data_IF_673633439103
#
_entry.id   IF_673633439103
#
_cell.length_a   1.000
_cell.length_b   1.000
_cell.length_c   1.000
_cell.angle_alpha   90.00
_cell.angle_beta   90.00
_cell.angle_gamma   90.00
#
_symmetry.space_group_name_H-M   'P 1'
#
loop_
_entity.id
_entity.type
_entity.pdbx_description
1 polymer ?
#
# COMPACT_ATOMS: atom_id res chain seq x y z
N UNK A 1 10.80 -2.32 -46.00
CA UNK A 1 10.91 -3.09 -44.76
C UNK A 1 11.20 -1.89 -43.76
N UNK A 2 10.77 -0.68 -43.31
CA UNK A 2 11.72 -0.08 -42.27
C UNK A 2 12.14 -0.65 -41.03
N UNK A 3 13.06 -0.53 -40.44
CA UNK A 3 13.97 -1.24 -39.48
C UNK A 3 12.97 -0.21 -38.10
N UNK A 4 12.93 -1.20 -37.44
CA UNK A 4 12.55 -1.30 -35.62
C UNK A 4 13.42 -0.47 -35.35
N UNK A 5 12.86 0.93 -34.74
CA UNK A 5 13.55 1.61 -34.11
C UNK A 5 14.40 0.98 -32.86
N UNK A 6 16.00 0.67 -32.14
CA UNK A 6 16.07 0.37 -30.96
C UNK A 6 15.46 1.04 -30.19
N UNK A 7 14.28 0.79 -29.25
CA UNK A 7 13.83 1.31 -27.72
C UNK A 7 15.26 1.94 -27.37
N UNK A 8 15.33 2.42 -26.98
CA UNK A 8 15.88 3.67 -25.69
C UNK A 8 16.19 2.95 -24.42
N UNK A 9 15.52 1.24 -24.40
CA UNK A 9 15.27 0.98 -23.14
C UNK A 9 14.83 1.47 -21.72
N UNK A 10 13.92 2.51 -21.83
CA UNK A 10 13.58 3.45 -21.03
C UNK A 10 11.81 3.38 -21.11
N UNK A 11 11.13 3.18 -20.15
CA UNK A 11 9.45 3.10 -19.40
C UNK A 11 9.04 4.63 -19.88
N UNK A 12 8.57 4.99 -21.01
CA UNK A 12 7.82 6.44 -20.86
C UNK A 12 6.41 6.48 -20.44
N UNK A 13 6.60 7.34 -18.75
CA UNK A 13 5.92 7.51 -17.99
C UNK A 13 5.03 8.83 -18.14
N UNK A 14 3.89 8.94 -17.85
CA UNK A 14 2.53 9.81 -17.74
C UNK A 14 2.35 10.09 -16.18
N UNK A 15 2.29 10.92 -15.55
CA UNK A 15 2.23 10.96 -13.48
C UNK A 15 0.58 11.96 -13.85
N UNK A 16 -0.54 11.64 -13.18
CA UNK A 16 -1.60 12.07 -13.39
C UNK A 16 -1.63 12.52 -11.66
N UNK A 17 -2.20 13.49 -11.40
CA UNK A 17 -2.19 14.07 -10.00
C UNK A 17 -0.60 14.31 -9.52
N UNK A 18 -0.91 15.57 -9.40
CA UNK A 18 0.36 16.76 -8.77
C UNK A 18 -0.08 17.13 -7.34
N UNK A 19 -0.91 16.05 -6.06
CA UNK A 19 -1.17 16.40 -5.12
C UNK A 19 0.22 16.48 -4.33
N UNK A 20 -0.13 16.01 -2.77
CA UNK A 20 0.92 15.71 -1.95
C UNK A 20 1.70 14.83 -1.91
N UNK A 21 1.02 13.53 -2.81
CA UNK A 21 1.95 12.02 -2.67
C UNK A 21 2.64 12.31 -3.78
N UNK A 22 2.67 13.16 -4.97
CA UNK A 22 3.65 13.28 -5.87
C UNK A 22 4.81 13.67 -5.72
N UNK A 23 5.55 14.12 -4.45
CA UNK A 23 6.88 14.69 -4.35
C UNK A 23 7.44 13.52 -3.39
N UNK A 24 6.57 12.56 -2.91
CA UNK A 24 6.76 11.58 -1.88
C UNK A 24 7.48 10.52 -3.49
N UNK A 25 6.46 10.73 -4.24
CA UNK A 25 7.89 9.50 -5.59
C UNK A 25 8.69 10.34 -6.00
N UNK A 26 8.85 11.31 -6.05
CA UNK A 26 10.06 11.93 -7.05
C UNK A 26 11.38 12.48 -5.60
N UNK A 27 10.88 11.83 -4.79
CA UNK A 27 12.16 11.45 -3.35
C UNK A 27 13.36 10.29 -4.06
N UNK A 28 12.46 9.15 -5.08
CA UNK A 28 13.15 8.08 -5.08
C UNK A 28 13.13 7.91 -6.81
N UNK A 29 12.60 8.94 -7.59
CA UNK A 29 12.67 8.78 -8.66
C UNK A 29 13.88 8.72 -9.84
N UNK A 30 15.03 9.32 -9.28
CA UNK A 30 16.52 9.89 -9.24
C UNK A 30 16.89 8.15 -8.92
N UNK A 31 16.36 6.90 -8.54
CA UNK A 31 17.54 5.91 -8.04
C UNK A 31 16.57 5.34 -9.71
N UNK A 32 15.53 5.29 -10.50
CA UNK A 32 15.31 4.43 -11.56
C UNK A 32 15.47 5.27 -12.54
N UNK A 33 16.66 4.84 -13.29
CA UNK A 33 17.12 5.62 -14.81
C UNK A 33 16.22 5.45 -15.74
N UNK A 34 15.75 3.75 -15.53
CA UNK A 34 14.96 3.46 -16.76
C UNK A 34 13.44 3.64 -16.79
N UNK A 35 12.96 4.78 -15.77
CA UNK A 35 11.48 5.60 -15.62
C UNK A 35 12.05 6.70 -16.61
N UNK A 36 11.44 7.06 -17.62
CA UNK A 36 11.13 8.59 -18.60
C UNK A 36 9.83 9.15 -18.25
N UNK A 37 10.20 10.03 -17.72
CA UNK A 37 8.68 10.81 -17.10
C UNK A 37 8.68 11.47 -18.46
N UNK A 38 7.86 11.25 -19.49
CA UNK A 38 7.50 12.60 -20.04
C UNK A 38 6.72 13.83 -19.96
N UNK A 39 5.52 13.69 -18.91
CA UNK A 39 5.06 15.03 -18.23
C UNK A 39 3.93 14.12 -17.09
N UNK A 40 3.33 15.63 -16.94
CA UNK A 40 2.71 15.26 -15.63
C UNK A 40 1.39 15.82 -16.15
N UNK A 41 -0.13 15.46 -15.28
CA UNK A 41 -1.35 16.26 -15.45
C UNK A 41 -1.87 16.26 -14.08
N UNK A 42 -2.94 17.47 -13.52
CA UNK A 42 -3.61 17.84 -12.95
C UNK A 42 -4.51 17.86 -13.59
N UNK A 43 -6.21 17.91 -12.51
CA UNK A 43 -7.36 18.68 -13.05
C UNK A 43 -6.91 20.42 -12.40
N UNK A 44 -6.49 20.27 -11.42
CA UNK A 44 -6.14 21.63 -10.80
C UNK A 44 -4.50 21.72 -11.89
N UNK A 45 -4.46 22.87 -12.77
CA UNK A 45 -3.40 23.15 -13.64
C UNK A 45 -2.70 24.05 -13.08
N UNK A 46 -3.17 24.57 -11.85
CA UNK A 46 -2.28 24.95 -10.79
C UNK A 46 -1.47 24.28 -10.26
N UNK A 47 -1.42 23.30 -9.94
CA UNK A 47 -0.21 21.87 -9.38
C UNK A 47 0.80 21.61 -10.25
N UNK A 48 -0.19 21.30 -11.57
CA UNK A 48 1.15 21.17 -12.32
C UNK A 48 1.66 22.02 -12.81
N UNK A 49 1.46 23.15 -13.05
CA UNK A 49 2.14 24.37 -13.58
C UNK A 49 3.58 24.59 -12.11
N UNK A 50 2.91 24.16 -11.14
CA UNK A 50 4.00 24.33 -10.21
C UNK A 50 4.86 22.76 -9.76
N UNK A 51 4.75 21.87 -10.60
CA UNK A 51 5.24 21.16 -10.52
C UNK A 51 6.31 20.93 -11.60
N UNK A 52 5.86 21.15 -12.44
CA UNK A 52 6.28 21.94 -13.90
C UNK A 52 7.55 23.09 -13.56
N UNK A 53 7.15 24.12 -13.15
CA UNK A 53 8.24 25.30 -12.65
C UNK A 53 9.59 24.62 -11.56
N UNK A 54 9.28 23.59 -10.37
CA UNK A 54 10.07 23.50 -9.63
C UNK A 54 11.07 22.10 -10.65
N UNK A 55 10.48 21.05 -11.06
CA UNK A 55 11.15 19.73 -11.52
C UNK A 55 11.29 19.59 -12.77
N UNK A 56 11.30 20.81 -13.37
CA UNK A 56 10.91 20.41 -14.99
C UNK A 56 10.51 19.78 -15.84
N UNK A 57 9.41 19.24 -15.55
CA UNK A 57 8.56 18.03 -16.35
C UNK A 57 7.64 18.92 -17.21
N UNK A 58 7.06 18.42 -18.73
CA UNK A 58 6.30 19.07 -19.16
C UNK A 58 5.24 18.84 -18.91
N UNK A 59 3.98 20.04 -19.19
CA UNK A 59 2.11 19.51 -18.74
C UNK A 59 1.43 19.26 -19.92
N UNK A 60 0.44 17.90 -19.82
CA UNK A 60 -0.22 17.37 -20.67
C UNK A 60 -1.46 18.99 -20.17
N UNK A 61 -2.03 19.34 -21.39
CA UNK A 61 -3.22 19.84 -21.17
C UNK A 61 -4.60 18.67 -20.46
N UNK A 62 -4.83 18.16 -20.77
CA UNK A 62 -6.06 16.76 -20.52
C UNK A 62 -5.26 15.62 -20.69
N UNK A 63 -6.41 14.53 -20.16
CA UNK A 63 -6.01 13.07 -20.40
C UNK A 63 -6.31 12.44 -21.78
N UNK A 64 -6.46 13.50 -22.64
CA UNK A 64 -6.94 12.52 -23.87
C UNK A 64 -5.44 13.25 -25.06
N UNK A 65 -4.89 14.01 -24.37
CA UNK A 65 -2.92 14.66 -24.90
C UNK A 65 -2.71 13.17 -24.38
N UNK A 66 -2.55 12.48 -23.19
CA UNK A 66 -1.81 11.35 -22.57
C UNK A 66 -2.37 10.33 -23.34
N UNK A 67 -3.34 9.98 -23.63
CA UNK A 67 -3.46 8.59 -24.18
C UNK A 67 -3.27 8.71 -25.77
N UNK A 68 -3.20 9.90 -26.39
CA UNK A 68 -2.38 10.62 -27.56
C UNK A 68 -1.35 9.85 -27.90
N UNK A 69 -0.45 10.12 -26.74
CA UNK A 69 0.68 10.60 -27.12
C UNK A 69 0.96 8.58 -27.21
N UNK A 70 1.80 8.52 -28.14
CA UNK A 70 1.96 7.05 -28.71
C UNK A 70 3.62 6.74 -27.75
N UNK A 71 4.07 8.05 -27.11
CA UNK A 71 5.02 7.55 -26.17
C UNK A 71 5.38 7.42 -24.89
N UNK A 72 3.86 7.76 -24.34
CA UNK A 72 3.52 7.37 -23.38
C UNK A 72 2.98 5.80 -23.22
N UNK A 73 3.84 5.24 -22.12
CA UNK A 73 3.27 3.45 -22.34
C UNK A 73 3.14 2.99 -20.67
N UNK A 74 3.08 4.06 -19.63
CA UNK A 74 2.81 3.65 -18.69
C UNK A 74 2.19 4.58 -18.15
N UNK A 75 1.08 5.09 -17.29
CA UNK A 75 0.66 6.15 -16.54
C UNK A 75 0.51 5.47 -15.34
N UNK A 76 1.39 6.84 -14.13
CA UNK A 76 1.37 6.77 -12.28
C UNK A 76 0.07 7.47 -12.00
N UNK A 77 -0.54 6.60 -11.47
CA UNK A 77 -1.83 7.28 -11.24
C UNK A 77 -2.00 7.64 -9.80
N UNK A 78 -1.81 9.45 -9.02
CA UNK A 78 -1.37 9.87 -8.01
C UNK A 78 -3.09 10.43 -7.63
N UNK A 79 -3.90 10.29 -8.11
CA UNK A 79 -5.18 10.79 -7.90
C UNK A 79 -5.85 10.98 -6.61
N UNK A 80 -7.00 11.16 -6.52
CA UNK A 80 -8.05 10.64 -5.30
C UNK A 80 -8.30 9.41 -5.26
N UNK A 81 -8.81 8.74 -4.44
CA UNK A 81 -9.97 7.73 -4.46
C UNK A 81 -10.75 7.45 -4.94
N UNK A 82 -11.68 8.30 -5.28
CA UNK A 82 -12.76 8.75 -5.98
C UNK A 82 -12.63 8.71 -7.38
N UNK A 83 -11.31 9.11 -8.01
CA UNK A 83 -11.10 9.61 -9.18
C UNK A 83 -10.32 8.17 -9.60
N UNK A 84 -9.88 7.10 -9.01
CA UNK A 84 -8.95 6.07 -9.38
C UNK A 84 -9.64 4.96 -9.88
N UNK A 85 -10.84 4.53 -9.98
CA UNK A 85 -11.72 3.70 -11.15
C UNK A 85 -12.19 4.18 -12.02
N UNK A 86 -12.83 5.07 -12.42
CA UNK A 86 -12.60 5.77 -13.83
C UNK A 86 -11.57 6.02 -14.46
N UNK A 87 -10.49 6.99 -13.57
CA UNK A 87 -9.56 6.83 -14.62
C UNK A 87 -8.67 5.82 -15.15
N UNK A 88 -8.40 5.19 -14.36
CA UNK A 88 -7.85 3.64 -14.47
C UNK A 88 -8.72 3.06 -15.25
N UNK A 89 -9.80 2.94 -15.34
CA UNK A 89 -10.83 2.66 -16.36
C UNK A 89 -9.93 2.91 -17.97
N UNK A 90 -10.40 4.34 -18.12
CA UNK A 90 -9.99 4.85 -19.29
C UNK A 90 -8.42 4.48 -19.95
N UNK A 91 -7.81 4.47 -18.48
CA UNK A 91 -6.35 4.76 -19.02
C UNK A 91 -6.26 3.23 -19.55
N UNK A 92 -7.00 2.39 -18.96
CA UNK A 92 -6.76 0.95 -19.70
C UNK A 92 -7.55 0.92 -20.79
N UNK A 93 -8.40 1.38 -21.53
CA UNK A 93 -9.08 1.20 -22.30
C UNK A 93 -8.47 1.71 -23.40
N UNK A 94 -7.78 3.18 -23.15
CA UNK A 94 -7.04 3.63 -23.95
C UNK A 94 -5.50 3.31 -24.06
N UNK A 95 -5.23 1.83 -23.68
CA UNK A 95 -4.30 1.11 -24.42
C UNK A 95 -2.69 1.38 -23.73
N UNK A 96 -3.32 2.28 -22.20
CA UNK A 96 -1.93 1.70 -21.14
C UNK A 96 -1.44 1.43 -20.22
N UNK A 97 -0.26 0.68 -19.81
CA UNK A 97 -0.59 0.33 -18.28
C UNK A 97 -0.20 1.23 -17.45
N UNK A 98 -0.97 0.56 -16.03
CA UNK A 98 -1.37 1.20 -15.41
C UNK A 98 -0.55 1.22 -13.59
N UNK A 99 -0.14 2.09 -13.14
CA UNK A 99 0.21 1.87 -11.69
C UNK A 99 -0.31 2.93 -10.92
N UNK A 100 -1.60 2.67 -10.26
CA UNK A 100 -2.35 3.64 -9.23
C UNK A 100 -1.34 3.46 -7.89
N UNK A 101 -1.86 4.48 -7.20
CA UNK A 101 -2.13 5.26 -5.72
C UNK A 101 -3.13 4.19 -4.88
N UNK A 102 -2.52 3.83 -3.82
CA UNK A 102 -4.02 2.98 -2.82
C UNK A 102 -4.88 3.61 -2.70
N UNK A 103 -6.26 3.04 -2.36
CA UNK A 103 -6.50 2.16 -2.43
C UNK A 103 -7.26 1.94 -4.00
N UNK A 104 -6.94 0.97 -4.92
CA UNK A 104 -7.20 0.93 -6.05
C UNK A 104 -8.84 1.44 -6.61
N UNK A 105 -9.63 0.69 -5.77
CA UNK A 105 -11.07 1.23 -5.62
C UNK A 105 -11.04 0.94 -4.08
N UNK A 106 -12.55 1.63 -3.48
CA UNK A 106 -13.17 0.93 -2.40
C UNK A 106 -14.05 0.33 -2.63
N UNK A 107 -14.54 -0.92 -4.39
CA UNK A 107 -15.70 -1.94 -4.54
C UNK A 107 -14.90 -2.85 -5.04
N UNK A 108 -14.86 -4.07 -4.69
CA UNK A 108 -14.42 -4.97 -5.04
C UNK A 108 -14.99 -5.73 -6.59
N UNK A 109 -15.99 -5.16 -6.94
CA UNK A 109 -16.35 -5.52 -8.11
C UNK A 109 -15.86 -4.55 -9.65
N UNK A 110 -15.24 -3.26 -8.95
CA UNK A 110 -14.66 -2.22 -9.64
C UNK A 110 -13.11 -2.75 -10.05
N UNK A 111 -12.85 -3.55 -8.85
CA UNK A 111 -11.30 -3.52 -8.99
C UNK A 111 -11.51 -5.06 -9.49
N UNK A 112 -12.36 -6.03 -9.60
CA UNK A 112 -12.41 -6.83 -10.27
C UNK A 112 -12.57 -6.81 -12.05
N UNK A 113 -13.38 -5.64 -12.36
CA UNK A 113 -13.83 -5.05 -13.85
C UNK A 113 -12.51 -4.49 -13.95
N UNK A 114 -11.49 -3.65 -13.26
CA UNK A 114 -10.22 -3.01 -13.58
C UNK A 114 -9.10 -4.10 -14.11
N UNK A 115 -9.12 -5.25 -13.33
CA UNK A 115 -8.47 -6.37 -13.14
C UNK A 115 -8.59 -6.83 -15.36
N UNK A 116 -9.86 -7.40 -15.35
CA UNK A 116 -10.47 -7.97 -16.53
C UNK A 116 -10.33 -7.08 -17.91
N UNK A 117 -10.45 -5.97 -17.41
CA UNK A 117 -9.76 -5.18 -18.84
C UNK A 117 -8.35 -4.84 -19.40
N UNK A 118 -7.70 -5.01 -18.29
CA UNK A 118 -6.32 -5.41 -18.24
C UNK A 118 -5.96 -6.47 -18.93
N UNK A 119 -6.34 -7.47 -18.45
CA UNK A 119 -6.21 -8.69 -18.81
C UNK A 119 -6.53 -9.01 -20.20
N UNK A 120 -7.43 -8.44 -21.15
CA UNK A 120 -8.70 -8.62 -22.31
C UNK A 120 -7.59 -7.77 -22.98
N UNK A 121 -6.99 -6.76 -22.73
CA UNK A 121 -6.05 -5.98 -23.45
C UNK A 121 -5.25 -6.31 -23.16
N UNK A 122 -4.18 -6.86 -22.56
CA UNK A 122 -2.49 -7.29 -22.41
C UNK A 122 -2.03 -6.25 -21.75
N UNK A 123 -2.83 -5.75 -20.64
CA UNK A 123 -1.84 -4.57 -20.09
C UNK A 123 -1.56 -5.21 -18.78
N UNK A 124 -1.26 -4.29 -18.19
CA UNK A 124 -0.26 -4.69 -16.59
C UNK A 124 -1.55 -3.20 -15.87
N UNK A 125 -1.67 -4.13 -14.93
CA UNK A 125 -2.31 -2.82 -13.78
C UNK A 125 -1.83 -3.72 -12.60
N UNK A 126 -0.93 -2.68 -11.41
CA UNK A 126 -0.98 -2.54 -10.46
C UNK A 126 -1.18 -1.80 -9.12
N UNK A 127 -0.66 -1.36 -8.25
CA UNK A 127 -1.64 -0.65 -7.32
C UNK A 127 -0.29 -0.42 -6.19
N UNK A 128 -0.34 0.80 -5.48
CA UNK A 128 0.57 0.54 -4.25
C UNK A 128 -0.18 0.43 -2.93
N UNK A 129 0.36 -0.17 -2.05
CA UNK A 129 1.80 -0.15 -1.75
C UNK A 129 2.25 -1.14 -2.67
N UNK A 130 3.54 -1.09 -2.82
CA UNK A 130 4.62 -2.13 -3.50
C UNK A 130 5.79 -2.34 -2.04
N UNK A 131 5.34 -2.11 -0.93
CA UNK A 131 6.62 -2.24 0.38
C UNK A 131 6.28 -3.38 0.32
N UNK A 132 5.94 -4.62 0.16
CA UNK A 132 6.35 -6.14 0.04
C UNK A 132 7.50 -6.36 -0.67
N UNK A 133 8.28 -5.50 -1.45
CA UNK A 133 9.14 -5.34 -2.37
C UNK A 133 10.78 -4.80 -1.57
N UNK A 134 10.24 -4.78 -0.15
CA UNK A 134 11.29 -4.41 -0.14
C UNK A 134 12.45 -5.46 0.72
N UNK A 135 13.58 -4.46 1.41
CA UNK A 135 14.91 -5.09 1.88
C UNK A 135 14.21 -6.06 2.91
N UNK A 136 13.71 -5.04 3.79
CA UNK A 136 12.90 -6.01 5.01
C UNK A 136 12.14 -7.16 4.95
N UNK A 137 11.34 -7.04 4.04
CA UNK A 137 10.21 -7.72 3.60
C UNK A 137 10.19 -8.84 2.79
N UNK A 138 11.68 -8.62 1.78
CA UNK A 138 12.14 -9.98 1.31
C UNK A 138 12.90 -10.88 1.85
N UNK A 139 13.30 -10.47 3.18
CA UNK A 139 14.49 -11.24 4.09
C UNK A 139 13.76 -11.44 5.29
N UNK A 140 12.53 -11.11 5.58
CA UNK A 140 11.62 -11.83 6.27
C UNK A 140 11.14 -13.00 5.65
N UNK A 141 10.37 -12.37 4.92
CA UNK A 141 9.81 -14.04 3.61
C UNK A 141 10.73 -15.18 3.33
N UNK A 142 12.00 -14.36 2.90
CA UNK A 142 12.70 -15.71 3.03
C UNK A 142 13.34 -16.82 4.65
N UNK A 143 13.35 -16.08 5.40
CA UNK A 143 13.76 -16.41 6.32
C UNK A 143 12.41 -17.37 6.90
N UNK A 144 11.17 -17.17 6.40
CA UNK A 144 10.28 -17.83 6.81
C UNK A 144 10.17 -19.04 6.07
N UNK A 145 10.44 -18.29 4.76
CA UNK A 145 10.67 -19.85 3.40
C UNK A 145 11.69 -20.94 3.94
N UNK A 146 12.52 -20.46 4.71
CA UNK A 146 13.95 -21.27 4.76
C UNK A 146 13.81 -22.05 6.16
N UNK A 147 12.29 -21.58 6.51
CA UNK A 147 12.18 -22.38 8.03
C UNK A 147 13.08 -22.18 9.49
N UNK A 148 13.41 -20.86 9.42
CA UNK A 148 13.97 -20.31 10.39
C UNK A 148 13.13 -20.12 11.77
N UNK A 149 11.68 -19.94 11.69
CA UNK A 149 10.91 -20.45 12.83
C UNK A 149 10.43 -21.50 12.99
N UNK A 150 10.33 -22.32 12.37
CA UNK A 150 9.48 -23.68 11.88
C UNK A 150 8.20 -23.37 11.17
N UNK A 151 7.34 -24.01 11.69
CA UNK A 151 6.08 -23.84 11.17
C UNK A 151 5.47 -22.30 11.06
N UNK A 152 5.31 -21.61 10.41
CA UNK A 152 4.55 -20.24 11.35
C UNK A 152 2.83 -20.38 11.67
N UNK A 153 2.70 -19.67 12.85
CA UNK A 153 1.62 -20.24 13.35
C UNK A 153 0.49 -19.14 13.92
N UNK A 154 1.23 -17.99 13.91
CA UNK A 154 0.76 -16.28 14.38
C UNK A 154 1.42 -15.07 13.35
N UNK A 155 0.41 -14.15 13.13
CA UNK A 155 1.20 -12.74 12.90
C UNK A 155 0.38 -11.78 13.88
N UNK A 156 1.19 -10.93 14.20
CA UNK A 156 0.43 -10.37 14.85
C UNK A 156 1.14 -8.34 14.21
N UNK A 157 0.32 -7.89 13.65
CA UNK A 157 0.52 -6.66 12.82
C UNK A 157 0.22 -5.28 13.31
N UNK A 158 0.84 -4.37 13.57
CA UNK A 158 0.26 -2.69 14.48
C UNK A 158 0.38 -2.17 13.34
N UNK A 159 -0.33 -1.66 12.92
CA UNK A 159 -0.66 -0.11 12.45
C UNK A 159 -1.26 1.36 13.08
N UNK A 160 -0.20 1.65 13.96
CA UNK A 160 -0.63 2.91 14.65
C UNK A 160 0.28 3.97 14.16
N UNK A 161 -0.48 5.45 13.78
CA UNK A 161 0.30 6.34 12.91
C UNK A 161 0.04 7.31 13.76
N UNK A 162 0.64 7.73 14.93
CA UNK A 162 0.55 8.69 16.27
C UNK A 162 -0.47 9.18 16.03
N UNK A 163 -1.00 10.03 17.20
CA UNK A 163 -2.62 10.71 16.94
C UNK A 163 -2.76 11.81 16.91
N UNK A 164 -2.78 11.66 14.79
CA UNK A 164 -2.61 12.45 13.81
C UNK A 164 -3.43 13.87 14.06
N UNK A 165 -4.47 13.59 14.36
CA UNK A 165 -5.29 14.70 14.75
C UNK A 165 -5.07 15.97 15.73
N UNK A 166 -4.31 15.39 16.41
CA UNK A 166 -3.23 16.33 17.59
C UNK A 166 -1.59 17.11 16.83
N UNK A 167 -1.58 16.59 15.25
CA UNK A 167 -0.52 16.78 15.11
C UNK A 167 -0.65 18.25 13.76
N UNK A 168 -1.49 18.97 13.62
CA UNK A 168 -2.06 20.18 12.97
C UNK A 168 -1.68 19.20 11.83
N UNK A 169 -2.58 18.53 10.74
CA UNK A 169 -2.38 17.73 9.68
C UNK A 169 -2.58 18.89 8.60
N UNK A 170 -3.51 20.51 9.23
CA UNK A 170 -4.19 20.95 8.26
C UNK A 170 -2.60 22.20 7.49
N UNK A 171 -1.56 22.19 8.52
CA UNK A 171 -0.71 22.39 8.17
C UNK A 171 0.34 22.01 7.24
N UNK A 172 0.41 20.84 7.14
CA UNK A 172 1.46 19.75 6.21
C UNK A 172 0.98 20.18 4.54
N UNK A 173 2.34 20.50 4.31
CA UNK A 173 2.55 21.31 2.58
C UNK A 173 3.57 19.94 1.96
N UNK A 174 3.20 19.59 0.99
CA UNK A 174 4.35 18.70 0.05
C UNK A 174 5.54 19.74 -0.23
N UNK A 175 6.50 19.33 -1.10
CA UNK A 175 8.11 20.19 -1.70
C UNK A 175 7.63 21.40 -2.70
N UNK A 176 6.04 20.87 -3.34
CA UNK A 176 5.77 22.10 -4.41
C UNK A 176 4.54 22.67 -3.90
N UNK A 177 3.83 22.18 -2.33
CA UNK A 177 3.31 23.49 -1.65
C UNK A 177 1.77 22.92 -1.85
N UNK A 178 1.66 21.41 -2.22
CA UNK A 178 0.30 21.21 -2.09
C UNK A 178 0.03 20.22 -0.63
N UNK A 179 -1.14 21.09 -0.32
CA UNK A 179 -1.92 20.57 1.05
C UNK A 179 -1.72 18.98 1.23
N UNK A 180 -1.59 18.45 2.47
CA UNK A 180 -2.09 17.20 2.21
C UNK A 180 -3.45 16.96 3.01
N UNK A 181 -4.06 16.26 2.14
CA UNK A 181 -5.42 16.43 2.23
C UNK A 181 -6.33 15.04 3.47
N UNK A 182 -6.00 15.60 4.55
CA UNK A 182 -5.84 15.12 5.78
C UNK A 182 -7.46 15.19 5.96
N UNK A 183 -8.58 15.08 6.16
CA UNK A 183 -10.05 15.37 5.84
C UNK A 183 -10.86 14.29 5.17
N UNK A 184 -9.90 14.18 3.62
CA UNK A 184 -9.94 12.89 2.90
C UNK A 184 -9.60 11.53 3.62
N UNK A 185 -8.40 11.38 4.00
CA UNK A 185 -8.09 10.79 5.24
C UNK A 185 -8.61 10.26 5.83
N UNK A 186 -9.36 11.17 6.63
CA UNK A 186 -10.10 10.84 7.42
C UNK A 186 -11.78 9.92 7.54
N UNK A 187 -12.42 10.79 6.53
CA UNK A 187 -13.35 10.43 5.23
C UNK A 187 -13.40 9.16 5.11
N UNK A 188 -12.07 8.80 4.55
CA UNK A 188 -12.01 6.80 4.17
C UNK A 188 -11.35 6.29 4.89
N UNK A 189 -11.14 6.65 5.99
CA UNK A 189 -10.59 6.17 7.64
C UNK A 189 -9.43 5.28 7.80
N UNK A 190 -9.44 4.99 9.13
CA UNK A 190 -8.04 4.21 9.05
C UNK A 190 -7.45 3.23 8.28
N UNK A 191 -8.78 2.27 7.76
CA UNK A 191 -8.76 1.22 7.45
C UNK A 191 -8.45 0.43 5.99
N UNK A 192 -8.90 1.72 4.81
CA UNK A 192 -8.59 1.79 3.53
C UNK A 192 -6.94 2.30 3.34
N UNK A 193 -6.97 3.41 4.34
CA UNK A 193 -5.94 3.93 4.05
C UNK A 193 -4.49 3.41 4.41
N UNK A 194 -4.87 2.44 5.35
CA UNK A 194 -3.57 1.73 6.13
C UNK A 194 -3.64 0.59 5.97
N UNK A 195 -4.54 -0.50 6.04
CA UNK A 195 -4.24 -2.04 6.14
C UNK A 195 -3.66 -2.48 4.75
N UNK A 196 -3.66 -1.73 3.66
CA UNK A 196 -2.92 -2.16 2.35
C UNK A 196 -1.42 -2.40 2.91
N UNK A 197 -0.30 -1.37 3.85
CA UNK A 197 1.20 -1.66 4.34
C UNK A 197 1.47 -3.12 4.50
N UNK A 198 0.41 -3.47 5.72
CA UNK A 198 0.65 -5.02 6.00
C UNK A 198 -0.06 -5.80 5.68
N UNK A 199 -1.41 -5.82 4.56
CA UNK A 199 -2.14 -6.83 4.21
C UNK A 199 -1.27 -7.66 2.73
N UNK A 200 -0.57 -6.62 2.26
CA UNK A 200 0.05 -7.23 0.96
C UNK A 200 1.47 -7.91 1.44
N UNK A 201 2.15 -7.62 2.49
CA UNK A 201 2.81 -8.39 3.30
C UNK A 201 2.29 -10.04 3.73
N UNK A 202 1.28 -9.69 4.27
CA UNK A 202 0.95 -11.47 4.73
C UNK A 202 -0.20 -12.40 3.57
N UNK A 203 -0.15 -10.98 2.48
CA UNK A 203 -1.25 -12.11 1.36
C UNK A 203 0.28 -12.80 0.27
N UNK A 204 1.16 -11.96 0.25
CA UNK A 204 2.46 -12.41 -0.63
C UNK A 204 3.05 -13.13 0.35
N UNK A 205 3.25 -13.70 1.69
CA UNK A 205 3.93 -14.59 2.11
C UNK A 205 3.35 -15.70 2.31
N UNK A 206 1.51 -16.00 2.69
CA UNK A 206 1.08 -17.26 3.32
C UNK A 206 -0.06 -17.48 2.65
N UNK A 207 -0.37 -16.37 1.36
CA UNK A 207 -1.29 -16.59 0.26
C UNK A 207 -2.40 -16.31 0.71
N UNK A 208 -4.15 -16.69 -0.18
CA UNK A 208 -4.92 -15.92 0.08
C UNK A 208 -5.72 -16.15 1.28
N UNK A 209 -6.65 -14.82 2.10
CA UNK A 209 -7.27 -15.17 3.59
C UNK A 209 -8.41 -15.84 2.68
N UNK A 210 -8.88 -16.78 3.63
CA UNK A 210 -10.06 -17.88 4.04
C UNK A 210 -11.61 -17.29 4.48
N UNK A 211 -10.96 -15.98 5.74
CA UNK A 211 -12.05 -15.80 6.51
C UNK A 211 -11.75 -14.46 7.22
N UNK A 212 -12.23 -13.50 7.30
CA UNK A 212 -12.04 -12.35 8.54
C UNK A 212 -13.24 -12.26 9.46
N UNK A 213 -12.70 -11.96 11.03
CA UNK A 213 -13.60 -11.25 12.15
C UNK A 213 -13.08 -10.17 12.08
N UNK A 214 -14.06 -8.93 12.69
CA UNK A 214 -13.17 -7.23 12.18
C UNK A 214 -14.28 -6.74 13.60
N UNK A 215 -13.61 -5.61 13.38
CA UNK A 215 -14.22 -4.87 14.79
C UNK A 215 -13.97 -3.14 14.54
N UNK A 216 -14.47 -2.35 14.00
CA UNK A 216 -14.16 -0.88 13.36
C UNK A 216 -14.97 0.28 14.85
N UNK A 217 -14.49 0.97 15.15
CA UNK A 217 -15.07 2.39 15.56
C UNK A 217 -14.68 3.24 15.25
N UNK A 218 -15.18 4.58 15.89
CA UNK A 218 -15.29 5.89 15.84
C UNK A 218 -14.72 6.39 17.39
N UNK A 219 -13.52 6.10 17.70
CA UNK A 219 -12.87 6.59 19.30
C UNK A 219 -12.41 7.51 19.44
N UNK A 220 -12.42 8.91 18.36
CA UNK A 220 -11.79 10.10 17.80
C UNK A 220 -13.42 10.58 17.48
N UNK A 221 -14.17 11.28 17.52
CA UNK A 221 -15.53 11.96 17.58
C UNK A 221 -15.49 13.33 16.96
N UNK A 222 -14.40 14.06 17.22
CA UNK A 222 -13.86 15.06 16.76
C UNK A 222 -12.55 15.54 16.58
N UNK A 223 -12.14 14.60 15.65
CA UNK A 223 -10.58 14.66 14.91
C UNK A 223 -10.65 16.05 14.16
N UNK A 224 -11.24 16.60 13.88
CA UNK A 224 -11.27 18.12 12.96
C UNK A 224 -12.18 18.98 13.85
N UNK A 225 -11.78 20.47 13.28
CA UNK A 225 -13.17 21.25 12.99
C UNK A 225 -13.70 21.42 11.99
N UNK A 226 -13.39 20.95 11.08
CA UNK A 226 -13.71 20.66 9.85
C UNK A 226 -15.05 19.53 9.47
N UNK A 227 -16.09 20.21 8.72
CA UNK A 227 -17.03 19.34 8.21
C UNK A 227 -16.59 18.12 7.43
N UNK A 228 -16.89 16.72 8.13
CA UNK A 228 -16.43 15.19 7.40
C UNK A 228 -17.86 14.54 6.50
N UNK A 229 -17.71 13.96 5.87
CA UNK A 229 -18.92 13.39 4.93
C UNK A 229 -17.97 12.03 4.17
N UNK A 230 -18.50 11.12 5.32
CA UNK A 230 -19.31 10.82 6.61
C UNK A 230 -18.48 11.39 7.70
N UNK A 231 -19.21 11.93 8.88
CA UNK A 231 -19.29 12.57 10.04
C UNK A 231 -18.40 11.11 11.00
N UNK A 232 -19.11 9.99 10.79
CA UNK A 232 -18.79 8.90 11.97
C UNK A 232 -17.42 7.56 11.54
N UNK A 233 -16.91 8.50 10.23
CA UNK A 233 -15.79 6.96 9.47
C UNK A 233 -14.76 6.38 10.48
N UNK A 234 -14.69 5.04 10.62
CA UNK A 234 -13.94 4.83 12.09
C UNK A 234 -12.41 5.05 12.19
N UNK A 235 -11.63 5.13 12.92
CA UNK A 235 -10.08 6.01 12.84
C UNK A 235 -9.90 4.74 13.86
N UNK A 236 -10.33 3.83 14.27
CA UNK A 236 -9.74 2.31 15.04
C UNK A 236 -10.53 1.27 14.40
N UNK A 237 -9.35 0.21 14.04
CA UNK A 237 -9.83 -1.36 13.15
C UNK A 237 -9.61 -2.57 13.79
N UNK A 238 -9.90 -3.17 14.31
CA UNK A 238 -9.10 -4.50 14.18
C UNK A 238 -9.44 -5.85 13.27
N UNK A 239 -9.14 -6.49 13.06
CA UNK A 239 -9.22 -7.76 12.51
C UNK A 239 -8.50 -8.96 12.86
N UNK A 240 -9.06 -10.45 12.81
CA UNK A 240 -8.40 -11.45 12.69
C UNK A 240 -8.72 -12.12 11.35
N UNK A 241 -7.67 -12.68 11.23
CA UNK A 241 -7.70 -13.57 9.79
C UNK A 241 -7.26 -14.59 9.48
N UNK A 242 -7.68 -15.59 9.41
CA UNK A 242 -7.91 -17.57 8.92
C UNK A 242 -7.04 -17.54 7.32
N UNK A 243 -6.09 -17.70 7.42
CA UNK A 243 -5.52 -18.08 6.17
C UNK A 243 -5.86 -19.08 5.33
N UNK A 244 -5.80 -19.67 4.44
CA UNK A 244 -5.86 -20.85 3.57
C UNK A 244 -4.68 -21.47 3.93
N UNK A 245 -3.10 -21.36 4.17
CA UNK A 245 -1.97 -22.12 4.45
C UNK A 245 -2.40 -22.38 5.98
N UNK A 246 -3.02 -21.97 6.89
CA UNK A 246 -3.20 -22.55 7.95
C UNK A 246 -3.13 -21.37 9.19
N UNK A 247 -2.28 -20.10 8.33
CA UNK A 247 -1.45 -19.34 9.57
C UNK A 247 -2.55 -18.39 10.18
N UNK A 248 -2.79 -18.15 11.12
CA UNK A 248 -3.82 -16.98 12.24
C UNK A 248 -3.07 -15.64 11.79
N UNK A 249 -3.72 -14.48 11.35
CA UNK A 249 -3.68 -12.80 11.70
C UNK A 249 -4.28 -12.13 12.49
N UNK A 250 -3.22 -11.32 13.22
CA UNK A 250 -4.44 -10.02 14.03
C UNK A 250 -3.34 -8.97 12.76
N UNK A 251 -4.30 -8.00 12.91
CA UNK A 251 -4.11 -6.55 11.98
C UNK A 251 -4.87 -5.42 13.30
N UNK A 252 -4.04 -4.47 13.27
CA UNK A 252 -4.97 -3.47 13.74
C UNK A 252 -4.44 -1.96 13.13
N UNK A 253 -5.10 -1.06 12.80
CA UNK A 253 -5.28 0.61 11.86
C UNK A 253 -6.01 1.38 13.34
N UNK A 254 -4.78 2.40 13.43
CA UNK A 254 -5.55 3.34 14.10
C UNK A 254 -4.88 4.46 13.80
N UNK A 255 -5.27 5.86 14.29
CA UNK A 255 -4.61 6.99 13.70
C UNK A 255 -4.86 7.49 15.83
N UNK A 256 -4.88 6.97 16.53
CA UNK A 256 -5.33 7.36 18.51
C UNK A 256 -4.16 7.30 18.78
N UNK A 257 -3.58 5.84 18.29
CA UNK A 257 -2.51 5.40 19.51
C UNK A 257 -0.95 5.89 18.76
N UNK A 258 0.03 6.08 19.83
CA UNK A 258 1.34 6.50 19.17
C UNK A 258 1.70 5.26 18.45
N UNK A 259 2.63 5.73 17.73
CA UNK A 259 3.08 5.44 16.44
C UNK A 259 3.46 3.52 16.83
N UNK A 260 3.24 2.66 16.01
CA UNK A 260 3.52 1.65 16.19
C UNK A 260 3.23 0.51 14.55
N UNK A 261 4.34 0.03 14.06
CA UNK A 261 4.33 -0.39 13.09
C UNK A 261 4.76 -1.62 12.07
N UNK A 262 5.14 -2.29 13.99
CA UNK A 262 5.88 -3.55 13.73
C UNK A 262 4.82 -4.51 13.27
N UNK A 263 5.86 -5.69 12.76
CA UNK A 263 4.92 -6.89 11.96
C UNK A 263 5.80 -8.30 12.97
N UNK A 264 5.01 -8.77 13.74
CA UNK A 264 6.01 -10.11 14.15
C UNK A 264 4.95 -11.63 13.44
N UNK A 265 5.88 -12.30 12.80
CA UNK A 265 5.37 -13.69 12.44
C UNK A 265 6.04 -15.08 13.56
N UNK A 266 4.58 -15.48 14.14
CA UNK A 266 5.52 -16.66 14.87
C UNK A 266 5.31 -17.95 14.40
N UNK A 267 6.45 -18.60 14.71
CA UNK A 267 6.44 -20.22 14.44
C UNK A 267 6.25 -20.92 15.54
N UNK A 268 6.22 -22.59 15.81
CA UNK A 268 6.58 -23.21 16.53
C UNK A 268 8.02 -23.40 17.41
N UNK A 269 9.02 -22.95 16.30
CA UNK A 269 10.37 -22.97 16.77
C UNK A 269 11.30 -21.91 16.96
N UNK A 270 10.05 -20.44 16.30
CA UNK A 270 10.79 -18.87 16.60
C UNK A 270 9.85 -18.10 16.41
N UNK A 271 10.61 -16.56 16.21
CA UNK A 271 9.76 -15.47 15.98
C UNK A 271 10.28 -14.50 15.45
N UNK A 272 9.70 -14.24 13.79
CA UNK A 272 10.62 -12.91 13.35
C UNK A 272 9.75 -11.49 13.43
N UNK A 273 10.55 -10.66 13.24
CA UNK A 273 9.84 -9.11 13.38
C UNK A 273 10.43 -8.34 12.73
N UNK A 274 10.19 -7.32 12.15
CA UNK A 274 10.45 -5.81 12.04
C UNK A 274 9.46 -4.38 12.34
N UNK A 275 10.32 -4.26 12.69
CA UNK A 275 9.80 -2.42 13.91
C UNK A 275 8.51 -1.73 12.86
N UNK A 276 8.97 -1.49 11.43
CA UNK A 276 8.34 -0.56 10.63
C UNK A 276 8.48 -0.78 9.11
N UNK A 277 7.31 -0.78 8.40
CA UNK A 277 7.25 -0.72 7.07
C UNK A 277 7.46 0.20 6.13
N UNK A 278 7.61 1.36 7.03
CA UNK A 278 7.98 2.94 6.44
C UNK A 278 9.77 3.16 5.85
N UNK A 279 10.47 2.03 6.20
CA UNK A 279 12.11 2.04 6.33
C UNK A 279 11.99 0.74 5.49
N UNK A 280 12.46 0.96 4.42
CA UNK A 280 12.53 -0.89 3.30
C UNK A 280 13.81 -1.61 4.16
N UNK A 281 14.84 -0.55 4.44
CA UNK A 281 15.67 -1.49 4.99
C UNK A 281 15.81 -1.56 6.84
N UNK A 282 14.43 -1.73 7.41
CA UNK A 282 14.15 -2.01 8.71
C UNK A 282 14.54 -2.99 9.26
N UNK A 283 15.23 -3.43 10.08
CA UNK A 283 15.97 -4.56 10.54
C UNK A 283 15.31 -5.86 11.05
N UNK A 284 15.37 -7.33 10.33
CA UNK A 284 14.70 -8.04 10.39
C UNK A 284 15.14 -8.81 11.53
N UNK A 285 14.89 -9.09 12.76
CA UNK A 285 15.28 -9.84 14.34
C UNK A 285 14.65 -11.27 13.97
N UNK A 286 15.43 -12.07 14.48
CA UNK A 286 15.17 -13.49 14.33
C UNK A 286 15.37 -13.73 16.00
N UNK A 287 14.43 -14.29 16.73
CA UNK A 287 14.48 -15.28 17.73
C UNK A 287 14.15 -16.57 18.34
N UNK A 288 15.08 -17.73 18.09
CA UNK A 288 14.60 -18.99 18.41
C UNK A 288 13.90 -19.07 19.50
N UNK A 289 12.97 -20.15 19.80
CA UNK A 289 12.47 -20.99 20.84
C UNK A 289 13.52 -21.88 21.12
N UNK A 290 14.66 -21.58 21.69
CA UNK A 290 15.29 -22.44 22.20
C UNK A 290 15.06 -22.41 24.63
N UNK A 291 15.43 -23.84 24.89
CA UNK A 291 15.43 -23.21 26.22
C UNK A 291 15.84 -22.08 27.03
N UNK A 292 17.00 -21.48 26.84
CA UNK A 292 17.58 -20.36 26.68
C UNK A 292 16.82 -18.88 26.52
N UNK A 293 16.39 -19.05 26.05
CA UNK A 293 15.57 -17.59 25.31
C UNK A 293 13.81 -17.93 25.86
N UNK A 294 13.69 -18.43 26.12
CA UNK A 294 12.19 -19.25 27.01
C UNK A 294 12.75 -18.70 28.26
N UNK A 295 13.89 -19.35 28.87
CA UNK A 295 13.63 -18.93 30.24
C UNK A 295 14.51 -17.64 30.70
N UNK A 296 15.09 -16.76 29.46
CA UNK A 296 15.23 -15.67 29.49
C UNK A 296 14.09 -14.59 29.50
N UNK A 297 12.98 -15.12 29.06
CA UNK A 297 12.24 -14.59 28.72
C UNK A 297 10.83 -14.78 30.35
N UNK A 298 11.13 -15.76 30.74
CA UNK A 298 10.74 -16.13 32.05
C UNK A 298 11.49 -15.60 32.94
N UNK A 299 12.29 -15.10 33.33
CA UNK A 299 13.21 -14.22 33.98
C UNK A 299 13.27 -12.49 34.26
N UNK A 300 12.67 -12.22 32.70
CA UNK A 300 12.25 -10.74 32.19
C UNK A 300 10.80 -10.61 33.29
N UNK A 301 10.10 -11.68 32.83
CA UNK A 301 8.45 -11.63 33.66
C UNK A 301 8.54 -11.62 34.93
N UNK A 302 9.87 -12.07 35.44
CA UNK A 302 9.85 -12.48 37.00
C UNK A 302 10.43 -11.00 37.80
N UNK A 303 11.33 -10.70 36.99
CA UNK A 303 12.03 -9.35 37.26
C UNK A 303 10.75 -8.38 37.32
N UNK A 304 9.95 -8.35 36.56
CA UNK A 304 8.82 -7.16 36.44
C UNK A 304 7.84 -7.11 37.99
N UNK A 305 7.92 -8.18 38.90
CA UNK A 305 7.43 -8.63 39.97
C UNK A 305 7.97 -7.57 41.13
N UNK A 306 6.98 -6.61 41.86
CA UNK A 306 7.67 -5.99 42.53
C UNK A 306 8.17 -6.09 44.08
N UNK A 307 8.29 -7.47 44.24
CA UNK A 307 8.94 -8.06 45.17
C UNK A 307 10.82 -8.45 44.59
N UNK A 308 10.83 -8.21 42.95
CA UNK A 308 12.18 -8.78 43.19
C UNK A 308 12.47 -7.45 42.15
N UNK A 309 11.99 -6.53 41.80
CA UNK A 309 12.52 -5.10 40.87
C UNK A 309 13.31 -4.81 41.61
N UNK A 310 13.87 -4.05 42.85
CA UNK A 310 15.02 -3.77 43.39
C UNK A 310 16.39 -3.87 43.63
N UNK A 311 16.63 -5.22 42.89
CA UNK A 311 18.38 -5.06 43.04
C UNK A 311 19.10 -5.59 41.70
N UNK A 312 18.55 -5.88 40.46
CA UNK A 312 19.69 -6.20 39.27
C UNK A 312 19.46 -5.33 38.24
N UNK A 313 19.87 -4.19 37.99
CA UNK A 313 19.88 -3.08 36.92
C UNK A 313 21.04 -4.16 36.09
N UNK A 314 20.46 -5.26 35.32
CA UNK A 314 21.31 -5.30 33.65
C UNK A 314 20.76 -6.13 32.96
N UNK A 315 20.07 -5.42 31.92
CA UNK A 315 19.25 -5.74 30.64
C UNK A 315 19.91 -7.52 29.89
N UNK A 316 19.47 -8.32 30.32
CA UNK A 316 19.98 -9.54 29.52
C UNK A 316 19.00 -9.72 28.78
N UNK A 317 19.37 -9.07 27.12
CA UNK A 317 18.71 -9.21 26.45
C UNK A 317 19.00 -10.42 25.82
N UNK A 318 17.68 -11.48 25.59
CA UNK A 318 18.46 -12.27 24.86
C UNK A 318 19.17 -11.92 23.42
N UNK A 319 20.04 -12.37 22.91
CA UNK A 319 20.44 -12.43 21.44
C UNK A 319 19.43 -12.44 20.60
N UNK A 320 19.21 -11.16 19.78
CA UNK A 320 18.43 -11.27 18.50
C UNK A 320 19.34 -11.16 17.67
N UNK A 321 19.09 -12.19 16.77
CA UNK A 321 20.08 -12.52 15.54
C UNK A 321 19.12 -11.47 14.73
N UNK A 322 19.86 -10.62 14.12
CA UNK A 322 19.72 -9.50 13.13
C UNK A 322 20.01 -10.39 12.01
N UNK A 323 18.41 -10.63 11.61
CA UNK A 323 18.67 -11.10 9.86
C UNK A 323 19.33 -10.67 9.04
N UNK A 324 20.60 -10.58 8.65
CA UNK A 324 20.88 -9.99 7.55
C UNK A 324 21.31 -10.82 6.23
N UNK A 325 20.45 -10.22 5.57
CA UNK A 325 20.76 -11.03 3.74
C UNK A 325 21.79 -10.22 3.06
N UNK A 326 23.25 -10.81 2.80
CA UNK A 326 24.52 -10.41 2.16
C UNK A 326 23.82 -10.38 0.67
N UNK A 327 22.69 -9.83 0.66
CA UNK A 327 22.29 -9.08 -0.68
C UNK A 327 23.02 -7.86 -1.48
N UNK A 328 24.39 -8.52 -1.81
CA UNK A 328 24.73 -7.05 -2.33
C UNK A 328 24.37 -7.48 -4.14
N UNK A 329 22.90 -8.10 -4.38
CA UNK A 329 22.74 -8.76 -5.63
C UNK A 329 21.30 -9.17 -5.63
N UNK A 330 20.35 -8.15 -5.43
CA UNK A 330 19.17 -7.63 -5.82
C UNK A 330 19.31 -6.46 -6.83
N UNK A 331 20.11 -6.67 -7.90
CA UNK A 331 20.16 -5.88 -8.88
C UNK A 331 19.70 -7.13 -10.37
N UNK A 332 18.43 -7.64 -9.98
CA UNK A 332 17.79 -8.22 -11.27
C UNK A 332 16.29 -8.73 -10.86
N UNK A 333 15.54 -7.57 -10.77
CA UNK A 333 13.96 -7.81 -10.98
C UNK A 333 13.62 -8.69 -12.19
N UNK A 334 14.53 -9.12 -12.88
CA UNK A 334 14.54 -9.70 -14.49
C UNK A 334 13.80 -11.17 -14.34
N UNK A 335 13.16 -11.73 -12.86
CA UNK A 335 13.06 -12.96 -12.58
C UNK A 335 11.50 -13.36 -12.61
N UNK A 336 10.90 -12.61 -11.96
CA UNK A 336 9.52 -12.55 -11.67
C UNK A 336 8.32 -12.48 -13.08
N UNK A 337 9.35 -11.47 -14.12
CA UNK A 337 8.54 -11.74 -15.28
C UNK A 337 8.58 -12.33 -16.27
N UNK A 338 9.50 -13.14 -16.01
CA UNK A 338 10.17 -14.32 -16.77
C UNK A 338 8.97 -15.21 -16.71
N UNK A 339 8.88 -15.77 -15.67
CA UNK A 339 8.19 -17.05 -15.41
C UNK A 339 6.58 -16.71 -15.45
N UNK A 340 6.00 -15.76 -15.70
CA UNK A 340 5.00 -15.41 -16.13
C UNK A 340 4.54 -15.25 -17.86
N UNK A 341 5.89 -15.18 -18.27
CA UNK A 341 5.63 -15.30 -19.94
C UNK A 341 6.54 -16.53 -20.74
N UNK A 342 6.96 -17.42 -19.54
CA UNK A 342 7.51 -18.67 -20.15
C UNK A 342 6.06 -19.85 -20.39
N UNK A 343 4.72 -19.21 -19.45
CA UNK A 343 3.72 -19.89 -19.77
C UNK A 343 3.03 -19.69 -20.24
N UNK A 344 2.89 -18.63 -21.38
CA UNK A 344 2.35 -18.85 -22.00
C UNK A 344 2.80 -18.82 -23.79
N UNK A 345 4.01 -19.63 -23.87
CA UNK A 345 4.40 -19.99 -24.91
C UNK A 345 5.23 -21.06 -25.10
N UNK A 346 4.30 -22.42 -25.44
CA UNK A 346 3.91 -23.80 -25.37
C UNK A 346 3.99 -23.95 -26.74
N UNK A 347 4.98 -23.54 -27.87
CA UNK A 347 4.23 -24.50 -29.04
C UNK A 347 3.76 -26.06 -28.74
N UNK A 348 3.22 -26.60 -29.92
CA UNK A 348 3.18 -27.83 -30.44
C UNK A 348 4.45 -28.11 -31.31
N UNK A 349 5.24 -29.14 -31.00
CA UNK A 349 5.77 -30.14 -32.31
C UNK A 349 6.73 -29.87 -32.26
N UNK A 350 8.09 -30.66 -33.03
CA UNK A 350 8.66 -30.56 -34.27
C UNK A 350 10.39 -30.43 -34.02
N UNK A 351 11.10 -31.16 -34.00
CA UNK A 351 12.69 -31.55 -34.22
C UNK A 351 13.30 -30.74 -34.61
N UNK A 352 14.55 -30.92 -33.81
CA UNK A 352 16.04 -31.52 -34.55
C UNK A 352 17.15 -29.47 -34.54
N UNK A 353 18.27 -29.44 -34.08
CA UNK A 353 19.03 -28.96 -34.30
C UNK A 353 20.32 -28.40 -33.50
N UNK A 354 21.49 -29.16 -33.35
CA UNK A 354 22.55 -28.48 -32.70
C UNK A 354 23.14 -28.02 -33.63
N UNK A 355 23.94 -27.18 -32.51
CA UNK A 355 24.91 -26.43 -33.15
C UNK A 355 24.69 -24.55 -33.27
N UNK A 356 25.78 -23.74 -32.32
CA UNK A 356 26.59 -23.14 -32.78
C UNK A 356 27.12 -22.10 -31.41
N UNK A 357 27.70 -22.57 -30.30
CA UNK A 357 29.35 -22.35 -29.63
C UNK A 357 29.66 -21.82 -30.63
N UNK A 358 30.70 -20.51 -29.84
CA UNK A 358 31.86 -20.04 -30.50
C UNK A 358 31.59 -18.81 -31.41
N UNK A 359 31.69 -17.80 -31.15
CA UNK A 359 32.34 -16.13 -31.59
C UNK A 359 31.51 -15.14 -30.51
N UNK A 360 32.59 -15.23 -29.42
CA UNK A 360 32.60 -13.82 -28.74
C UNK A 360 34.44 -13.79 -28.50
N UNK A 361 34.99 -13.31 -29.53
CA UNK A 361 36.50 -12.68 -29.20
C UNK A 361 36.58 -11.84 -30.20
N UNK A 362 37.14 -10.38 -30.14
CA UNK A 362 37.78 -9.22 -30.78
C UNK A 362 36.65 -8.54 -31.23
N UNK A 363 36.28 -7.09 -30.30
CA UNK A 363 37.17 -6.00 -30.56
C UNK A 363 37.07 -5.30 -29.58
N UNK A 364 38.21 -4.56 -28.82
CA UNK A 364 37.98 -2.96 -28.13
C UNK A 364 38.92 -2.65 -29.27
N UNK A 365 38.78 -1.24 -29.57
CA UNK A 365 39.13 -0.05 -29.67
C UNK A 365 38.79 0.93 -30.55
N UNK A 366 39.06 2.11 -29.84
CA UNK A 366 38.39 3.66 -30.39
C UNK A 366 37.23 3.90 -30.53
N UNK A 367 36.81 4.68 -29.38
CA UNK A 367 36.59 5.68 -29.71
C UNK A 367 36.57 6.61 -28.56
N UNK A 368 37.53 7.78 -28.52
CA UNK A 368 37.40 8.73 -27.37
C UNK A 368 36.81 10.13 -27.48
N UNK A 369 35.74 10.35 -26.35
CA UNK A 369 35.07 11.46 -25.97
C UNK A 369 34.77 11.56 -24.58
N UNK A 370 35.36 12.53 -24.27
CA UNK A 370 34.91 12.94 -22.64
C UNK A 370 33.38 13.27 -22.61
N UNK A 371 32.80 12.55 -21.56
CA UNK A 371 31.58 12.74 -21.40
C UNK A 371 31.40 13.49 -20.14
N UNK A 372 31.00 14.40 -19.59
CA UNK A 372 30.56 15.45 -18.57
C UNK A 372 30.53 14.21 -17.39
N UNK A 373 30.90 14.59 -16.21
CA UNK A 373 30.41 14.31 -14.84
C UNK A 373 28.84 14.69 -14.27
N UNK A 374 28.13 14.04 -14.11
CA UNK A 374 26.92 14.13 -14.14
C UNK A 374 27.09 14.28 -11.96
N UNK A 375 27.91 15.00 -11.46
CA UNK A 375 27.74 15.09 -10.28
C UNK A 375 27.21 16.77 -10.28
N UNK A 376 26.36 17.46 -10.02
CA UNK A 376 25.75 18.47 -9.09
C UNK A 376 24.45 18.24 -9.29
N UNK A 377 23.66 17.51 -8.54
CA UNK A 377 22.10 17.57 -7.84
C UNK A 377 22.72 18.20 -6.39
N UNK A 378 22.73 19.10 -6.05
CA UNK A 378 22.76 19.42 -4.59
C UNK A 378 21.50 20.75 -4.80
N UNK A 379 20.72 20.56 -3.40
CA UNK A 379 19.51 21.58 -3.18
C UNK A 379 20.46 22.86 -2.43
N UNK A 380 19.59 24.19 -2.90
CA UNK A 380 20.39 25.22 -2.25
C UNK A 380 20.10 25.61 -0.36
N UNK A 381 21.64 25.19 -0.04
CA UNK A 381 21.52 25.57 1.34
C UNK A 381 20.56 26.90 1.92
N UNK A 382 19.97 26.97 2.40
CA UNK A 382 18.87 28.13 2.90
C UNK A 382 19.62 28.28 4.71
N UNK A 383 20.18 29.01 4.91
CA UNK A 383 20.79 29.58 6.18
C UNK A 383 19.38 29.39 7.49
N UNK A 384 19.57 28.87 8.22
CA UNK A 384 18.56 29.16 9.05
C UNK A 384 19.30 30.06 10.32
N UNK A 385 18.57 31.56 10.08
CA UNK A 385 18.82 32.25 10.94
C UNK A 385 17.64 32.08 12.64
N UNK A 386 18.05 31.84 13.57
CA UNK A 386 17.70 31.61 14.95
C UNK A 386 17.17 33.47 15.14
N UNK A 387 16.24 33.07 15.46
CA UNK A 387 15.71 34.83 16.27
C UNK A 387 14.44 34.07 17.43
N UNK A 388 14.61 33.75 18.39
CA UNK A 388 13.87 33.50 19.93
C UNK A 388 13.76 35.38 20.41
N UNK A 389 12.16 35.22 20.59
CA UNK A 389 11.76 35.66 21.83
C UNK A 389 10.53 35.56 22.90
N UNK A 390 10.49 34.71 23.77
CA UNK A 390 10.64 36.00 25.11
C UNK A 390 9.25 36.06 25.24
N UNK A 391 8.93 35.42 26.55
CA UNK A 391 7.94 35.80 27.42
C UNK A 391 6.98 37.09 27.14
N UNK A 392 5.95 37.17 27.70
CA UNK A 392 5.28 38.08 28.15
C UNK A 392 3.68 38.09 28.83
N UNK A 393 3.30 38.64 30.18
CA UNK A 393 2.75 38.07 30.95
C UNK A 393 1.15 38.70 30.94
N UNK A 394 0.81 37.94 31.85
CA UNK A 394 -0.89 38.68 32.40
C UNK A 394 -1.88 38.74 31.32
N UNK A 395 -3.23 37.91 31.72
CA UNK A 395 -3.85 37.90 32.67
C UNK A 395 -5.36 38.65 32.30
N UNK A 396 -6.28 37.72 31.71
CA UNK A 396 -7.77 38.19 32.23
C UNK A 396 -8.90 37.17 31.79
N UNK A 397 -9.63 37.10 33.34
CA UNK A 397 -10.86 36.16 33.24
C UNK A 397 -12.25 36.72 31.90
N UNK A 398 -12.62 35.51 31.78
CA UNK A 398 -13.98 35.77 31.26
C UNK A 398 -14.83 34.51 31.33
N UNK A 399 -15.68 34.15 32.47
CA UNK A 399 -16.48 32.92 32.73
C UNK A 399 -17.86 33.47 31.76
N UNK A 400 -18.25 32.93 30.59
CA UNK A 400 -19.93 32.84 30.71
C UNK A 400 -20.36 31.49 29.83
N UNK A 401 -21.72 31.45 30.29
CA UNK A 401 -22.25 30.08 30.88
C UNK A 401 -23.15 29.21 29.23
N UNK A 402 -23.63 28.42 29.04
CA UNK A 402 -24.40 27.71 27.96
C UNK A 402 -25.24 28.17 28.26
N UNK A 403 -26.03 28.19 26.66
CA UNK A 403 -27.42 28.22 26.25
C UNK A 403 -27.80 27.26 25.56
N UNK A 404 -28.17 26.35 25.77
CA UNK A 404 -28.78 25.51 24.06
C UNK A 404 -30.28 26.17 23.80
N UNK A 405 -30.19 26.09 22.68
CA UNK A 405 -31.64 26.17 21.93
C UNK A 405 -31.82 25.16 20.77
N UNK A 406 -32.33 24.77 21.21
CA UNK A 406 -33.20 22.97 20.12
C UNK A 406 -33.89 23.88 19.38
N UNK A 407 -33.30 23.10 17.55
CA UNK A 407 -34.30 24.07 16.37
C UNK A 407 -34.67 22.32 15.49
N UNK A 408 -36.42 22.51 15.64
CA UNK A 408 -36.53 21.53 14.95
C UNK A 408 -36.38 20.87 13.75
N UNK A 409 -36.80 20.10 13.03
CA UNK A 409 -36.48 19.24 11.88
C UNK A 409 -37.43 19.68 11.15
N UNK A 410 -36.96 20.13 9.98
CA UNK A 410 -38.50 20.03 8.76
C UNK A 410 -37.56 19.87 7.15
N UNK A 411 -37.92 18.92 6.79
CA UNK A 411 -38.02 18.34 5.43
C UNK A 411 -37.25 19.13 3.91
N UNK A 412 -36.80 17.79 3.56
CA UNK A 412 -36.13 18.30 1.73
C UNK A 412 -34.91 18.45 1.74
N UNK A 413 -34.06 17.87 0.41
CA UNK A 413 -34.74 17.44 -0.75
C UNK A 413 -33.58 16.69 -0.87
N UNK A 414 -33.46 15.66 -1.57
CA UNK A 414 -32.32 14.32 -2.50
C UNK A 414 -32.33 14.25 -3.13
N UNK A 415 -31.69 15.17 -4.08
CA UNK A 415 -31.71 15.70 -5.35
C UNK A 415 -30.31 16.68 -6.03
N UNK A 416 -28.89 16.19 -5.54
CA UNK A 416 -28.27 17.21 -6.19
C UNK A 416 -26.82 16.32 -7.01
N UNK A 417 -26.83 14.98 -6.52
CA UNK A 417 -25.57 13.98 -6.94
C UNK A 417 -25.99 13.43 -8.13
N UNK A 418 -26.90 13.38 -8.57
CA UNK A 418 -27.53 12.97 -9.94
C UNK A 418 -26.57 13.70 -11.18
N UNK A 419 -26.78 14.94 -11.20
CA UNK A 419 -26.67 15.93 -12.05
C UNK A 419 -25.68 16.31 -12.58
N UNK A 420 -24.04 16.20 -11.70
CA UNK A 420 -22.92 16.26 -12.36
C UNK A 420 -22.29 15.34 -12.85
N UNK A 421 -22.76 13.80 -12.88
CA UNK A 421 -22.35 12.50 -13.75
C UNK A 421 -23.20 12.52 -15.31
N UNK A 422 -24.26 13.71 -15.39
CA UNK A 422 -24.51 14.19 -16.88
C UNK A 422 -24.43 14.70 -17.75
N UNK A 423 -23.20 15.68 -17.14
CA UNK A 423 -23.13 16.74 -18.01
C UNK A 423 -21.72 16.23 -18.91
N UNK A 424 -20.85 15.11 -18.41
CA UNK A 424 -19.66 14.60 -19.09
C UNK A 424 -20.18 13.18 -20.22
N UNK A 425 -21.54 12.96 -20.39
CA UNK A 425 -21.93 11.79 -20.72
C UNK A 425 -22.92 11.93 -22.04
N UNK A 426 -22.62 12.82 -23.06
CA UNK A 426 -24.13 12.73 -24.22
C UNK A 426 -23.62 12.64 -25.26
N UNK A 427 -23.66 11.68 -25.97
CA UNK A 427 -23.93 10.42 -26.67
C UNK A 427 -22.23 9.79 -27.02
N UNK A 428 -23.00 8.82 -26.32
CA UNK A 428 -22.64 7.01 -27.15
C UNK A 428 -24.37 6.07 -26.89
N UNK A 429 -24.49 5.64 -27.73
CA UNK A 429 -26.01 4.69 -27.84
C UNK A 429 -25.79 3.89 -26.99
N UNK A 430 -26.62 3.42 -26.59
CA UNK A 430 -27.24 2.29 -25.23
C UNK A 430 -28.15 1.01 -26.43
N UNK A 431 -27.76 -0.28 -25.93
CA UNK A 431 -28.16 -1.19 -26.33
C UNK A 431 -27.59 -1.69 -25.36
N UNK A 432 -28.40 -2.40 -24.20
CA UNK A 432 -28.85 -3.63 -23.62
C UNK A 432 -29.14 -4.61 -24.18
N UNK A 433 -28.75 -5.91 -23.65
CA UNK A 433 -29.70 -7.04 -23.15
C UNK A 433 -29.02 -7.93 -23.57
N UNK A 434 -29.32 -9.01 -22.45
CA UNK A 434 -29.09 -10.23 -22.36
C UNK A 434 -27.96 -11.21 -22.06
N UNK A 435 -27.85 -12.17 -21.22
CA UNK A 435 -26.92 -12.98 -20.88
C UNK A 435 -26.33 -13.09 -19.07
N UNK A 436 -27.27 -13.18 -18.71
CA UNK A 436 -27.44 -14.25 -17.37
C UNK A 436 -28.12 -15.70 -17.04
N UNK A 437 -27.07 -16.73 -17.47
CA UNK A 437 -27.09 -17.92 -17.06
C UNK A 437 -26.35 -18.77 -17.83
N UNK A 438 -25.96 -19.40 -16.96
CA UNK A 438 -24.39 -21.01 -16.97
C UNK A 438 -23.60 -20.14 -16.45
N UNK A 439 -22.35 -20.62 -15.68
CA UNK A 439 -22.48 -22.13 -15.14
C UNK A 439 -21.54 -21.62 -13.82
N UNK A 440 -22.21 -22.04 -12.90
CA UNK A 440 -21.57 -22.98 -11.72
C UNK A 440 -21.73 -24.15 -11.00
N UNK A 441 -21.45 -25.09 -10.89
CA UNK A 441 -20.29 -25.98 -10.94
C UNK A 441 -20.48 -27.99 -10.64
N UNK A 442 -19.77 -28.90 -10.42
CA UNK A 442 -18.49 -29.27 -10.23
C UNK A 442 -18.30 -30.59 -10.99
N UNK A 443 -17.03 -31.16 -11.43
CA UNK A 443 -17.23 -32.37 -11.21
C UNK A 443 -16.00 -33.17 -10.01
N UNK A 444 -16.28 -33.35 -8.67
CA UNK A 444 -15.51 -33.94 -7.90
C UNK A 444 -15.46 -35.40 -7.55
N UNK A 445 -15.60 -36.51 -8.19
CA UNK A 445 -15.93 -37.72 -7.82
C UNK A 445 -15.08 -38.14 -6.99
N UNK A 446 -15.58 -38.71 -5.82
CA UNK A 446 -15.87 -39.78 -4.67
C UNK A 446 -14.35 -40.31 -4.26
N UNK A 447 -14.13 -40.38 -3.60
CA UNK A 447 -14.35 -41.33 -2.07
C UNK A 447 -14.34 -41.06 -1.22
N UNK A 448 -15.45 -42.39 -0.28
CA UNK A 448 -16.07 -42.55 0.52
C UNK A 448 -15.13 -42.75 1.62
N UNK A 449 -15.24 -42.27 2.95
CA UNK A 449 -14.78 -42.90 4.62
C UNK A 449 -16.15 -42.14 5.39
N UNK A 450 -16.36 -43.74 5.86
CA UNK A 450 -17.52 -43.65 6.71
C UNK A 450 -17.67 -43.40 8.28
N UNK A 451 -18.27 -43.15 8.61
CA UNK A 451 -18.39 -43.25 10.49
C UNK A 451 -18.48 -42.24 11.46
N UNK A 452 -19.56 -41.67 11.71
CA UNK A 452 -19.99 -40.87 12.93
C UNK A 452 -21.31 -40.48 12.40
N UNK A 453 -22.21 -40.70 13.83
CA UNK A 453 -23.58 -39.97 14.14
C UNK A 453 -23.41 -38.44 14.58
N UNK A 454 -24.90 -37.91 13.60
CA UNK A 454 -24.78 -36.50 14.32
C UNK A 454 -25.54 -35.98 15.86
N UNK A 455 -24.54 -35.14 16.13
CA UNK A 455 -25.36 -34.83 17.65
C UNK A 455 -26.26 -33.48 17.54
N UNK A 456 -27.31 -33.56 18.03
CA UNK A 456 -28.35 -32.53 18.10
C UNK A 456 -28.39 -31.43 18.94
N UNK A 457 -29.02 -30.71 17.77
CA UNK A 457 -28.94 -29.12 18.52
C UNK A 457 -30.55 -29.29 19.96
N UNK A 458 -29.49 -28.59 20.47
CA UNK A 458 -30.34 -28.28 21.36
C UNK A 458 -30.30 -26.74 21.67
N UNK A 459 -31.46 -26.02 21.25
CA UNK A 459 -31.99 -24.63 21.09
C UNK A 459 -32.22 -24.62 22.94
N UNK A 460 -31.15 -23.64 24.05
CA UNK A 460 -32.26 -23.66 25.39
C UNK A 460 -31.96 -22.18 25.42
N UNK A 461 -32.91 -21.16 24.91
CA UNK A 461 -32.89 -19.43 25.45
C UNK A 461 -33.19 -19.64 26.80
N UNK A 462 -32.23 -18.57 27.09
CA UNK A 462 -32.86 -17.63 29.03
C UNK A 462 -32.38 -16.24 28.85
N UNK A 463 -33.29 -15.61 28.57
CA UNK A 463 -33.17 -13.85 29.01
C UNK A 463 -32.35 -13.87 30.70
N UNK A 464 -31.48 -13.24 30.30
CA UNK A 464 -31.03 -12.75 31.96
C UNK A 464 -31.36 -11.22 31.76
N UNK A 465 -32.01 -10.82 33.02
CA UNK A 465 -32.64 -9.23 33.04
C UNK A 465 -31.27 -8.63 33.57
N UNK A 466 -30.75 -7.42 33.49
CA UNK A 466 -30.27 -6.06 34.16
C UNK A 466 -30.51 -6.36 35.47
N UNK A 467 -29.18 -6.38 36.30
CA UNK A 467 -28.83 -5.50 37.21
C UNK A 467 -27.25 -5.13 37.50
#
# INVERSE_FOLDING_TARGET
>A
MKMQGESTGKTGVAIIGCGYVFDHYMTTAWAHPEIDVRGVYDIDLARSAKVSDYYGFSVYPDLQAILDDPTVTLVLNLTSIEAHFELTRALLEGGKHVYSEKPLTTDLEEARTLFRIAEERGLVLSSAPCNFLSDSVQTMWKAVRDGAIGKPLLIYAEFDDNPIYLMKPETWRSRTGAPWPYIHEYEMGCTFEHVGYHLVWMLAMFGPVRSVTAFSKVVVPHKTDQPMHPADTPDFSVATLDFVSGVTARVTCSIAAPADHRMRVIGDEGELSTDTYRHYQSPVFLERFSQLSLNARKARSLRLQPLFGGRTGAALRAPLEVVRDDARQCRGQDLILQEAGRRRQAPRGGRAGQDARRRRDRARAADGRAVPDPARFHPPRHRADAGDPGRGDDGRRGRANHQLHAVRADGLDQGRSAQLSRQLFARLPRQADGWLHRAVAPALRSRRCSGLPPLHLLTAGRRVRTC
#
